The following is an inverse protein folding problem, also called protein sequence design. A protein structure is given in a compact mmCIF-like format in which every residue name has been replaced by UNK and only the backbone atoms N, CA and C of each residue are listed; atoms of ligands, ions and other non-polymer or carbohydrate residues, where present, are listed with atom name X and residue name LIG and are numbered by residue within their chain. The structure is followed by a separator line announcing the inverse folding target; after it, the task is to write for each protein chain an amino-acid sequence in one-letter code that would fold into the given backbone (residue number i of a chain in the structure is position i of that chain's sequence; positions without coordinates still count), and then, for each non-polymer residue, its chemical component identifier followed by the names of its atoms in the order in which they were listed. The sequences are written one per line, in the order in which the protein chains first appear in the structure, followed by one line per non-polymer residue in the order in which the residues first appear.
data_IF_299091536721
#
_entry.id   IF_299091536721
#
_cell.length_a   1.000
_cell.length_b   1.000
_cell.length_c   1.000
_cell.angle_alpha   90.00
_cell.angle_beta   90.00
_cell.angle_gamma   90.00
#
_symmetry.space_group_name_H-M   'P 1'
#
loop_
_entity.id
_entity.type
_entity.pdbx_description
1 polymer ?
#
# COMPACT_ATOMS: atom_id res chain seq x y z
N UNK A 1 -12.37 9.28 20.61
CA UNK A 1 -11.90 7.98 20.07
C UNK A 1 -10.91 8.31 18.91
N UNK A 2 -9.70 8.02 18.81
CA UNK A 2 -8.86 7.41 17.53
C UNK A 2 -9.39 6.07 16.76
N UNK A 3 -9.31 5.71 15.82
CA UNK A 3 -8.93 4.59 15.06
C UNK A 3 -7.75 4.46 14.81
N UNK A 4 -6.81 3.32 14.89
CA UNK A 4 -5.91 2.94 14.46
C UNK A 4 -5.81 1.54 13.82
N UNK A 5 -5.58 1.54 12.42
CA UNK A 5 -5.72 0.22 11.67
C UNK A 5 -4.61 -0.13 10.93
N UNK A 6 -3.93 -1.36 10.60
CA UNK A 6 -3.00 -1.94 9.83
C UNK A 6 -3.99 -1.93 8.36
N UNK A 7 -3.89 -0.75 7.69
CA UNK A 7 -4.51 -0.62 6.27
C UNK A 7 -3.70 0.01 5.17
N UNK A 8 -3.42 -0.57 4.07
CA UNK A 8 -2.63 0.19 3.23
C UNK A 8 -3.31 1.31 2.31
N UNK A 9 -4.99 1.21 3.03
CA UNK A 9 -5.85 2.29 2.29
C UNK A 9 -5.56 3.68 3.08
N UNK A 10 -5.69 4.83 2.44
CA UNK A 10 -5.24 6.32 3.38
C UNK A 10 -7.00 6.30 4.28
N UNK A 11 -6.76 7.19 5.47
CA UNK A 11 -7.52 7.24 6.41
C UNK A 11 -9.08 7.55 5.96
N UNK A 12 -8.92 8.56 4.92
CA UNK A 12 -10.85 9.07 4.70
C UNK A 12 -11.23 7.55 4.47
N UNK A 13 -10.65 6.89 3.79
CA UNK A 13 -11.48 5.51 3.13
C UNK A 13 -11.54 4.75 4.22
N UNK A 14 -11.01 4.87 5.20
CA UNK A 14 -11.62 4.15 6.32
C UNK A 14 -12.78 4.53 6.88
N UNK A 15 -12.67 5.84 7.21
CA UNK A 15 -13.97 6.90 7.76
C UNK A 15 -14.63 6.78 7.15
N UNK A 16 -14.99 6.48 5.83
CA UNK A 16 -16.23 6.46 4.73
C UNK A 16 -16.61 5.07 5.01
N UNK A 17 -15.79 4.25 4.99
CA UNK A 17 -16.45 2.49 5.33
C UNK A 17 -17.01 2.43 6.60
N UNK A 18 -16.38 3.17 7.84
CA UNK A 18 -17.15 3.11 8.96
C UNK A 18 -18.57 3.91 8.76
N UNK A 19 -18.98 5.40 8.54
CA UNK A 19 -20.17 5.75 8.17
C UNK A 19 -21.13 4.84 7.03
N UNK A 20 -20.21 4.22 6.17
CA UNK A 20 -21.37 2.85 5.29
C UNK A 20 -21.41 1.66 6.42
N UNK A 21 -20.62 1.42 7.30
CA UNK A 21 -21.63 0.61 8.21
C UNK A 21 -22.58 0.80 9.36
N UNK A 22 -23.22 2.20 9.15
CA UNK A 22 -23.51 2.80 10.18
C UNK A 22 -23.38 3.59 11.44
N UNK A 23 -21.64 3.78 11.70
CA UNK A 23 -21.52 4.43 13.00
C UNK A 23 -21.67 6.03 12.44
N UNK A 24 -22.21 6.43 13.47
CA UNK A 24 -21.80 7.76 13.74
C UNK A 24 -20.33 8.25 13.30
N UNK A 25 -19.96 9.32 13.06
CA UNK A 25 -18.49 9.67 12.38
C UNK A 25 -18.19 11.10 13.83
N UNK A 26 -19.16 11.07 14.01
CA UNK A 26 -18.82 12.23 15.24
C UNK A 26 -18.45 11.53 16.70
N UNK A 27 -18.09 10.01 17.23
CA UNK A 27 -17.59 9.51 18.08
C UNK A 27 -16.32 9.09 17.71
N UNK A 28 -15.76 9.46 16.64
CA UNK A 28 -14.21 9.28 16.24
C UNK A 28 -13.79 10.53 16.40
N UNK A 29 -13.01 11.27 16.30
CA UNK A 29 -11.38 12.22 16.46
C UNK A 29 -11.11 12.01 15.07
N UNK A 30 -10.67 10.70 15.02
CA UNK A 30 -9.54 10.64 13.44
C UNK A 30 -9.64 9.20 13.22
N UNK A 31 -8.75 9.08 12.17
CA UNK A 31 -8.30 7.28 12.01
C UNK A 31 -6.82 7.16 11.61
N UNK A 32 -6.09 6.53 11.89
CA UNK A 32 -4.63 6.54 11.83
C UNK A 32 -4.70 5.52 11.07
N UNK A 33 -4.21 4.97 9.67
CA UNK A 33 -3.53 3.82 9.26
C UNK A 33 -2.01 4.10 8.91
N UNK A 34 -2.36 2.73 8.57
CA UNK A 34 -0.41 2.43 8.06
C UNK A 34 -0.30 3.14 6.84
N UNK A 35 -1.33 3.09 5.69
CA UNK A 35 -1.47 2.97 4.35
C UNK A 35 -1.27 5.10 4.60
N UNK A 36 -1.69 5.46 5.23
CA UNK A 36 -1.88 6.78 5.67
C UNK A 36 -0.88 7.64 5.91
N UNK A 37 -0.22 6.99 6.72
CA UNK A 37 1.41 7.26 7.32
C UNK A 37 2.27 7.42 6.37
N UNK A 38 2.23 5.61 5.69
CA UNK A 38 2.79 5.72 4.55
C UNK A 38 3.14 6.81 3.09
N UNK A 39 1.64 7.40 2.88
CA UNK A 39 1.23 7.92 1.67
C UNK A 39 2.42 9.71 2.32
N UNK A 40 1.76 9.67 3.80
CA UNK A 40 2.63 11.43 4.46
C UNK A 40 4.18 11.30 4.44
N UNK A 41 4.65 10.11 5.14
CA UNK A 41 6.22 9.93 4.69
C UNK A 41 7.02 9.75 3.25
N UNK A 42 6.12 9.83 2.32
CA UNK A 42 6.74 9.55 0.68
C UNK A 42 6.17 10.98 0.59
N UNK A 43 5.20 11.57 0.89
CA UNK A 43 5.08 13.02 0.61
C UNK A 43 5.80 14.66 1.14
N UNK A 44 6.06 13.95 2.44
CA UNK A 44 6.78 14.85 3.28
C UNK A 44 8.70 14.33 3.16
N UNK A 45 9.09 13.01 3.16
CA UNK A 45 10.32 12.85 3.13
C UNK A 45 11.16 13.67 4.10
N UNK A 46 10.72 14.09 5.21
CA UNK A 46 10.92 14.88 6.39
C UNK A 46 12.06 13.66 7.09
N UNK A 47 11.52 12.25 6.90
CA UNK A 47 12.29 11.40 7.78
C UNK A 47 13.75 10.93 6.89
N UNK A 48 14.40 10.54 7.60
CA UNK A 48 15.90 10.43 6.79
C UNK A 48 16.08 9.33 5.97
N UNK A 49 14.93 8.49 6.53
CA UNK A 49 15.08 7.21 5.65
C UNK A 49 14.59 7.30 4.34
N UNK A 50 13.31 8.00 4.47
CA UNK A 50 12.28 8.38 3.74
C UNK A 50 12.75 8.88 2.64
N UNK A 51 13.80 10.04 2.90
CA UNK A 51 14.62 11.38 2.10
C UNK A 51 15.47 10.89 1.49
N UNK A 52 16.43 9.45 2.03
CA UNK A 52 17.30 8.55 1.41
C UNK A 52 16.49 7.30 0.02
N UNK A 53 15.31 7.01 0.36
CA UNK A 53 14.49 6.41 -1.23
C UNK A 53 14.75 7.37 -1.98
N UNK A 54 15.00 6.74 -3.17
CA UNK A 54 14.87 7.37 -4.49
C UNK A 54 13.26 8.16 -5.10
N UNK A 55 13.27 7.91 -5.96
CA UNK A 55 11.61 8.37 -6.71
C UNK A 55 11.33 7.85 -7.79
N UNK A 56 11.88 6.62 -8.35
CA UNK A 56 11.43 5.64 -8.84
C UNK A 56 10.81 4.45 -8.09
N UNK A 57 9.79 3.69 -8.16
CA UNK A 57 9.61 2.61 -7.95
C UNK A 57 8.58 1.07 -8.27
N UNK A 58 8.73 0.32 -7.94
CA UNK A 58 8.17 -1.12 -8.25
C UNK A 58 6.56 -1.07 -7.25
N UNK A 59 5.58 -0.33 -8.06
CA UNK A 59 4.22 -0.40 -6.61
C UNK A 59 3.32 -1.41 -7.07
N UNK A 60 3.44 -2.63 -5.97
CA UNK A 60 2.66 -3.71 -5.79
C UNK A 60 0.98 -3.09 -4.98
N UNK A 61 0.12 -3.29 -6.16
CA UNK A 61 -0.96 -2.98 -5.51
C UNK A 61 -2.49 -3.85 -5.74
N UNK A 62 -3.21 -2.93 -5.47
CA UNK A 62 -5.15 -3.99 -5.78
C UNK A 62 -5.03 -3.75 -7.16
N UNK A 63 -5.81 -4.70 -7.60
CA UNK A 63 -6.33 -4.75 -9.28
C UNK A 63 -7.49 -3.89 -9.28
N UNK A 64 -9.15 -4.26 -8.43
CA UNK A 64 -10.43 -3.66 -9.27
C UNK A 64 -10.63 -2.80 -8.15
N UNK A 65 -10.32 -3.27 -6.86
CA UNK A 65 -11.04 -2.74 -5.44
C UNK A 65 -10.30 -1.30 -5.03
N UNK A 66 -10.36 -0.87 -5.69
CA UNK A 66 -9.38 0.72 -5.74
C UNK A 66 -8.18 0.64 -5.44
N UNK A 67 -7.71 0.92 -6.66
CA UNK A 67 -5.86 1.03 -6.20
C UNK A 67 -5.47 2.34 -5.47
N UNK A 68 -4.75 2.57 -4.94
CA UNK A 68 -3.52 3.29 -4.37
C UNK A 68 -3.27 3.78 -5.25
N UNK A 69 -3.99 5.80 -5.06
CA UNK A 69 -2.93 6.50 -6.26
C UNK A 69 -1.93 7.21 -5.21
N UNK A 70 -0.46 7.73 -6.37
CA UNK A 70 0.30 7.62 -6.24
C UNK A 70 0.28 9.57 -6.35
N UNK A 71 -0.68 10.01 -6.86
CA UNK A 71 -1.04 11.01 -7.28
C UNK A 71 -0.23 12.24 -6.48
N UNK A 72 0.37 13.02 -6.66
CA UNK A 72 1.02 14.06 -5.93
C UNK A 72 2.27 13.64 -5.10
N UNK A 73 2.83 12.66 -4.88
CA UNK A 73 3.68 11.99 -4.56
C UNK A 73 5.23 12.39 -5.30
N UNK A 74 5.11 12.62 -6.64
CA UNK A 74 5.87 12.76 -7.62
C UNK A 74 6.94 11.40 -7.91
N UNK A 75 6.55 10.50 -7.54
CA UNK A 75 6.92 8.84 -7.81
C UNK A 75 6.97 8.75 -9.14
N UNK A 76 7.74 7.60 -9.99
CA UNK A 76 7.94 7.30 -11.03
C UNK A 76 7.65 5.66 -10.98
N UNK A 77 6.29 5.23 -11.59
CA UNK A 77 6.06 3.81 -11.98
C UNK A 77 6.69 3.20 -12.69
N UNK A 78 8.15 2.69 -12.62
CA UNK A 78 9.53 2.51 -13.20
C UNK A 78 11.11 2.08 -12.91
N UNK A 79 11.60 1.17 -13.02
CA UNK A 79 12.83 0.73 -12.88
C UNK A 79 13.33 1.11 -10.81
N UNK A 80 13.28 0.59 -10.26
CA UNK A 80 13.11 0.30 -8.65
C UNK A 80 13.81 0.95 -7.95
N UNK A 81 14.05 2.22 -7.62
CA UNK A 81 14.91 2.87 -6.27
C UNK A 81 14.59 1.69 -5.00
N UNK A 82 13.29 1.93 -4.86
CA UNK A 82 12.45 1.13 -3.78
C UNK A 82 11.23 -0.14 -4.54
N UNK A 83 11.04 -0.91 -3.55
CA UNK A 83 9.49 -1.08 -3.62
C UNK A 83 8.24 -0.34 -2.88
N UNK A 84 7.19 -0.09 -3.66
CA UNK A 84 6.13 0.41 -2.78
C UNK A 84 4.89 -1.08 -2.90
N UNK A 85 4.72 -1.88 -1.59
CA UNK A 85 4.02 -2.50 -1.63
C UNK A 85 2.72 -2.28 -0.49
N UNK A 86 1.80 -2.09 -1.61
CA UNK A 86 -0.23 -2.46 -0.55
C UNK A 86 -0.44 -3.38 -0.70
N UNK A 87 0.06 -4.31 -1.65
CA UNK A 87 -1.17 -5.27 -1.86
C UNK A 87 0.14 -6.59 -2.84
N UNK A 88 -0.49 -7.91 -2.95
CA UNK A 88 0.28 -8.46 -3.87
C UNK A 88 -0.61 -9.02 -5.35
N UNK A 89 -1.54 -8.05 -5.77
CA UNK A 89 -2.70 -8.83 -6.98
C UNK A 89 -1.85 -8.19 -8.05
N UNK A 90 -1.56 -7.04 -8.39
CA UNK A 90 -0.87 -6.24 -9.16
C UNK A 90 0.49 -5.25 -9.36
N UNK A 91 0.58 -5.07 -10.38
CA UNK A 91 2.09 -4.30 -10.64
C UNK A 91 0.92 -2.89 -10.88
N UNK A 92 1.46 -1.58 -10.85
CA UNK A 92 1.02 -0.87 -11.43
C UNK A 92 2.22 0.06 -12.20
N UNK A 93 1.30 -0.01 -13.56
CA UNK A 93 2.65 1.20 -14.62
C UNK A 93 2.32 2.36 -14.51
N UNK A 94 3.82 2.67 -14.94
CA UNK A 94 4.08 4.44 -15.51
C UNK A 94 2.56 4.64 -15.81
N UNK A 95 2.16 4.48 -16.76
CA UNK A 95 0.55 4.28 -17.97
C UNK A 95 -0.18 4.64 -16.77
N UNK A 96 -0.38 4.12 -15.28
CA UNK A 96 -1.50 4.38 -14.53
C UNK A 96 -2.19 3.42 -14.48
N UNK A 97 -1.88 2.32 -15.75
CA UNK A 97 -2.65 0.78 -15.77
C UNK A 97 -2.00 0.10 -14.84
N UNK A 98 -2.74 -1.22 -14.53
CA UNK A 98 -2.39 -1.92 -13.65
C UNK A 98 -2.43 -3.39 -14.17
N UNK A 99 -1.42 -4.51 -13.92
CA UNK A 99 -0.78 -5.66 -14.56
C UNK A 99 -1.60 -6.61 -13.74
N UNK A 100 -2.31 -7.54 -13.87
CA UNK A 100 -2.34 -8.46 -12.79
C UNK A 100 -0.83 -9.70 -12.86
N UNK A 101 -0.51 -9.53 -11.90
CA UNK A 101 0.30 -10.63 -11.16
C UNK A 101 -0.19 -12.02 -10.26
N UNK A 102 0.33 -13.14 -10.31
CA UNK A 102 0.22 -14.21 -9.67
C UNK A 102 1.66 -14.11 -8.77
N UNK A 103 1.30 -14.95 -7.70
CA UNK A 103 2.39 -14.55 -6.53
C UNK A 103 4.39 -15.59 -7.15
N UNK A 104 4.07 -16.42 -7.49
CA UNK A 104 5.25 -16.70 -8.50
C UNK A 104 5.90 -15.46 -9.70
N UNK A 105 5.20 -14.77 -10.17
CA UNK A 105 5.26 -13.90 -10.72
C UNK A 105 6.59 -12.23 -9.56
N UNK A 106 5.50 -12.51 -8.83
CA UNK A 106 5.80 -11.25 -7.41
C UNK A 106 7.11 -12.03 -6.70
N UNK A 107 7.05 -13.16 -6.60
CA UNK A 107 8.43 -13.54 -5.62
C UNK A 107 9.74 -13.28 -6.72
N UNK A 108 9.37 -13.59 -7.82
CA UNK A 108 10.66 -13.58 -9.09
C UNK A 108 11.33 -12.02 -9.02
N UNK A 109 10.58 -10.94 -9.01
CA UNK A 109 10.63 -10.19 -8.82
C UNK A 109 10.88 -9.29 -7.66
N UNK A 110 10.59 -10.15 -6.58
CA UNK A 110 11.19 -9.98 -4.91
C UNK A 110 12.80 -10.44 -4.64
N UNK A 111 12.97 -11.50 -5.27
CA UNK A 111 13.87 -12.22 -5.39
C UNK A 111 15.49 -11.49 -6.64
N UNK A 112 14.84 -10.82 -7.34
CA UNK A 112 15.82 -9.70 -8.26
C UNK A 112 15.91 -8.33 -7.18
N UNK A 113 15.00 -7.75 -6.44
CA UNK A 113 15.26 -7.14 -6.08
C UNK A 113 16.14 -6.99 -4.67
N UNK A 114 15.56 -7.80 -4.20
CA UNK A 114 16.49 -8.52 -2.57
C UNK A 114 17.85 -8.87 -3.03
N UNK A 115 18.62 -9.20 -3.71
CA UNK A 115 19.62 -9.80 -4.62
C UNK A 115 20.75 -8.43 -4.90
N UNK A 116 20.23 -7.21 -5.50
CA UNK A 116 20.25 -5.70 -5.82
C UNK A 116 19.91 -5.06 -3.98
N UNK A 117 19.56 -5.64 -2.91
CA UNK A 117 19.26 -4.46 -1.83
C UNK A 117 18.26 -3.64 -2.04
N UNK A 118 17.44 -3.74 -2.98
CA UNK A 118 16.27 -2.91 -3.23
C UNK A 118 15.46 -2.47 -1.97
N UNK A 119 15.46 -1.52 -0.97
CA UNK A 119 14.44 -1.27 0.24
C UNK A 119 12.92 -1.43 -0.26
N UNK A 120 12.24 -1.86 0.58
CA UNK A 120 10.94 -1.99 0.77
C UNK A 120 10.02 -1.86 1.83
N UNK A 121 8.88 -0.77 1.12
CA UNK A 121 7.79 0.05 2.13
C UNK A 121 6.54 -1.16 1.76
N UNK A 122 6.60 -1.68 2.90
CA UNK A 122 5.06 -2.34 3.06
C UNK A 122 4.26 -1.44 3.97
N UNK A 123 3.29 -0.96 3.20
CA UNK A 123 1.93 -0.27 3.32
C UNK A 123 0.97 -0.90 4.40
N UNK A 124 0.76 -2.28 4.60
CA UNK A 124 0.28 -3.10 5.47
C UNK A 124 1.01 -4.35 6.12
N UNK A 125 1.46 -4.19 7.22
CA UNK A 125 2.39 -5.20 7.60
C UNK A 125 2.06 -6.68 8.09
N UNK A 126 -0.25 -6.96 7.90
CA UNK A 126 -0.86 -7.91 8.35
C UNK A 126 -0.26 -9.16 7.22
N UNK A 127 -0.22 -10.62 7.85
CA UNK A 127 0.24 -11.53 7.20
C UNK A 127 -0.95 -12.11 6.07
N UNK A 128 -2.30 -12.09 7.16
CA UNK A 128 -3.64 -12.27 6.62
C UNK A 128 -4.95 -11.29 6.58
N UNK A 129 -5.35 -10.58 5.79
CA UNK A 129 -6.85 -9.93 5.64
C UNK A 129 -8.02 -10.52 5.57
N UNK A 130 -8.64 -10.70 6.27
CA UNK A 130 -10.60 -11.05 6.40
C UNK A 130 -11.20 -10.33 5.89
N UNK A 131 -11.89 -10.45 4.92
CA UNK A 131 -13.14 -9.37 4.33
C UNK A 131 -14.44 -10.35 4.42
N UNK A 132 -15.38 -9.53 4.73
CA UNK A 132 -16.60 -10.72 5.08
C UNK A 132 -17.21 -11.12 3.81
N UNK A 133 -16.58 -10.86 2.69
CA UNK A 133 -17.26 -11.40 1.53
C UNK A 133 -16.14 -12.53 1.20
N UNK A 134 -14.89 -12.46 1.64
CA UNK A 134 -14.08 -13.77 1.27
C UNK A 134 -12.79 -13.78 1.96
N UNK A 135 -12.20 -14.99 2.58
CA UNK A 135 -11.46 -15.09 3.59
C UNK A 135 -10.62 -15.42 2.79
N UNK A 136 -9.19 -14.40 2.46
CA UNK A 136 -8.29 -14.87 1.73
C UNK A 136 -7.13 -15.06 2.39
N UNK A 137 -6.22 -15.96 2.76
CA UNK A 137 -5.03 -16.21 3.36
C UNK A 137 -3.96 -15.75 2.51
N UNK A 138 -3.12 -14.41 2.97
CA UNK A 138 -2.12 -14.03 2.12
C UNK A 138 -0.68 -14.79 1.70
N UNK A 139 -0.50 -16.09 3.00
CA UNK A 139 0.59 -16.76 2.82
C UNK A 139 -0.07 -18.32 3.12
N UNK A 140 0.35 -19.05 2.53
CA UNK A 140 0.03 -20.79 2.83
C UNK A 140 1.77 -20.93 3.04
N UNK A 141 2.33 -21.66 4.13
CA UNK A 141 3.98 -22.13 3.59
C UNK A 141 3.54 -23.65 3.30
#
# INVERSE_FOLDING_TARGET
MVIIRNSSRRALITMEKLRSLGFDPSLFTGVITSGELTHQYLQRRDDAWFASLGRSCIHMTWSDRGAISLKGLGLQVVEADFILAHRTEVLGLSTGAALPMNLDELEKILHQCAAKKIPMVVANPDFVTVEARALRVMLEH
#
